data_IF_143852914902
#
_entry.id   IF_143852914902
#
_cell.length_a   1.000
_cell.length_b   1.000
_cell.length_c   1.000
_cell.angle_alpha   90.00
_cell.angle_beta   90.00
_cell.angle_gamma   90.00
#
_symmetry.space_group_name_H-M   'P 1'
#
loop_
_entity.id
_entity.type
_entity.pdbx_description
1 polymer ?
#
# COMPACT_ATOMS: atom_id res chain seq x y z
N UNK A 1 18.81 -13.92 -13.58
CA UNK A 1 18.44 -14.99 -12.18
C UNK A 1 18.29 -14.43 -10.86
N UNK A 2 19.02 -12.81 -10.80
CA UNK A 2 19.44 -12.74 -9.20
C UNK A 2 18.44 -11.86 -8.78
N UNK A 3 17.49 -11.14 -9.63
CA UNK A 3 16.61 -10.70 -9.19
C UNK A 3 14.92 -11.23 -8.35
N UNK A 4 14.96 -12.73 -8.67
CA UNK A 4 13.77 -13.21 -7.38
C UNK A 4 14.63 -13.95 -6.62
N UNK A 5 15.46 -13.40 -6.22
CA UNK A 5 16.16 -13.54 -4.84
C UNK A 5 16.12 -12.38 -3.34
N UNK A 6 16.15 -11.29 -4.02
CA UNK A 6 15.88 -9.91 -4.00
C UNK A 6 14.27 -9.77 -3.23
N UNK A 7 13.30 -10.14 -4.50
CA UNK A 7 11.66 -9.97 -4.53
C UNK A 7 11.63 -10.51 -3.35
N UNK A 8 12.30 -12.28 -3.13
CA UNK A 8 11.63 -13.13 -2.13
C UNK A 8 11.88 -12.72 -0.65
N UNK A 9 12.84 -11.98 -0.45
CA UNK A 9 13.93 -11.52 0.63
C UNK A 9 12.32 -10.32 1.04
N UNK A 10 11.94 -9.82 0.35
CA UNK A 10 11.53 -8.31 0.31
C UNK A 10 9.99 -8.51 0.91
N UNK A 11 9.48 -9.35 0.06
CA UNK A 11 8.04 -9.75 0.61
C UNK A 11 8.00 -10.57 1.95
N UNK A 12 9.04 -11.66 2.33
CA UNK A 12 8.91 -12.00 3.66
C UNK A 12 8.63 -10.76 4.88
N UNK A 13 10.12 -10.19 4.31
CA UNK A 13 9.93 -8.74 5.41
C UNK A 13 8.45 -7.82 5.32
N UNK A 14 7.82 -7.85 4.19
CA UNK A 14 6.49 -7.43 4.54
C UNK A 14 5.76 -7.97 5.09
N UNK A 15 5.40 -9.48 4.39
CA UNK A 15 4.82 -10.33 5.87
C UNK A 15 4.53 -10.53 7.37
N UNK A 16 6.06 -10.02 7.92
CA UNK A 16 6.32 -9.96 8.83
C UNK A 16 6.11 -8.53 9.70
N UNK A 17 5.48 -7.65 9.09
CA UNK A 17 5.26 -6.39 9.20
C UNK A 17 3.70 -6.83 9.67
N UNK A 18 3.05 -7.09 8.75
CA UNK A 18 1.10 -7.56 8.87
C UNK A 18 1.21 -8.45 10.21
N UNK A 19 2.12 -9.30 10.25
CA UNK A 19 1.98 -9.78 11.86
C UNK A 19 1.86 -9.12 13.28
N UNK A 20 2.10 -8.04 13.02
CA UNK A 20 2.48 -7.01 13.84
C UNK A 20 0.65 -6.69 14.55
N UNK A 21 -0.43 -6.32 13.21
CA UNK A 21 -1.76 -6.11 13.39
C UNK A 21 -2.36 -7.34 13.99
N UNK A 22 -2.25 -8.46 14.77
CA UNK A 22 -2.83 -9.33 14.86
C UNK A 22 -2.90 -9.57 16.60
N UNK A 23 -1.92 -8.84 17.54
CA UNK A 23 -2.23 -8.96 19.04
C UNK A 23 -2.67 -7.56 19.67
N UNK A 24 -3.73 -6.87 19.44
CA UNK A 24 -4.53 -6.73 20.42
C UNK A 24 -5.24 -7.26 21.47
N UNK A 25 -5.01 -8.18 21.96
CA UNK A 25 -5.32 -8.59 23.52
C UNK A 25 -4.16 -10.20 23.86
N UNK A 26 -3.66 -9.97 24.71
CA UNK A 26 -3.20 -10.69 25.65
C UNK A 26 -1.78 -9.46 26.27
N UNK A 27 -2.20 -9.34 27.69
CA UNK A 27 -1.69 -8.79 28.70
C UNK A 27 -0.13 -9.82 28.93
N UNK A 28 0.91 -9.34 29.18
CA UNK A 28 1.93 -10.00 29.49
C UNK A 28 2.97 -10.68 28.59
N UNK A 29 3.60 -10.54 27.35
CA UNK A 29 4.87 -11.45 27.16
C UNK A 29 6.45 -10.57 27.22
N UNK A 30 7.07 -11.06 27.60
CA UNK A 30 7.95 -10.65 28.07
C UNK A 30 9.29 -9.65 27.07
N UNK A 31 9.47 -8.68 27.04
CA UNK A 31 10.22 -7.72 26.35
C UNK A 31 11.66 -8.79 26.20
N UNK A 32 11.96 -9.11 24.79
CA UNK A 32 13.06 -9.63 24.12
C UNK A 32 13.39 -8.59 23.97
N UNK A 33 14.45 -8.30 24.67
CA UNK A 33 15.53 -6.90 24.13
C UNK A 33 16.52 -7.57 22.75
N UNK A 34 16.43 -6.18 22.00
CA UNK A 34 17.07 -6.09 20.54
C UNK A 34 16.69 -4.65 21.30
N UNK A 35 18.08 -3.88 21.02
CA UNK A 35 19.11 -2.85 20.84
C UNK A 35 19.14 -2.37 19.10
N UNK A 36 18.89 -2.00 18.66
CA UNK A 36 19.16 -1.68 17.61
C UNK A 36 20.35 -1.03 17.30
N UNK A 37 21.50 -1.52 16.61
CA UNK A 37 22.62 -1.36 15.92
C UNK A 37 22.86 -0.85 15.17
N UNK A 38 23.54 0.72 14.91
CA UNK A 38 23.47 1.26 13.83
C UNK A 38 25.18 0.12 12.81
N UNK A 39 25.16 -0.76 11.92
CA UNK A 39 26.11 -0.43 10.73
C UNK A 39 25.36 -1.17 9.60
N UNK A 40 25.47 -1.01 8.77
CA UNK A 40 26.63 -0.45 7.72
C UNK A 40 26.33 0.00 6.41
N UNK A 41 26.83 1.44 5.78
CA UNK A 41 26.79 1.61 4.45
C UNK A 41 27.49 0.71 3.38
N UNK A 42 26.51 0.28 2.48
CA UNK A 42 27.16 -0.40 1.33
C UNK A 42 27.98 0.36 0.43
N UNK A 43 29.34 -0.32 0.71
CA UNK A 43 30.62 0.32 0.22
C UNK A 43 30.25 0.15 -1.70
N UNK A 44 30.53 1.07 -2.42
CA UNK A 44 30.89 1.14 -3.77
C UNK A 44 31.73 0.88 -4.47
N UNK A 45 31.82 -0.12 -5.42
CA UNK A 45 33.07 -0.50 -6.11
C UNK A 45 33.22 0.49 -7.39
N UNK A 46 34.25 0.77 -8.00
CA UNK A 46 34.16 1.55 -8.97
C UNK A 46 33.35 1.83 -10.49
N UNK A 47 32.60 2.99 -10.58
CA UNK A 47 31.62 3.03 -11.07
C UNK A 47 32.33 3.78 -12.11
N UNK A 48 32.95 3.87 -13.69
CA UNK A 48 33.68 4.70 -14.29
C UNK A 48 32.47 5.65 -14.68
N UNK A 49 32.14 6.98 -13.97
CA UNK A 49 31.98 7.65 -15.17
C UNK A 49 31.17 7.81 -16.11
N UNK A 50 29.82 7.62 -15.61
CA UNK A 50 28.75 8.47 -16.33
C UNK A 50 27.67 9.28 -15.69
N UNK A 51 28.12 10.67 -14.79
CA UNK A 51 27.33 11.56 -14.20
C UNK A 51 26.28 11.57 -14.70
N UNK A 52 24.98 11.23 -15.22
CA UNK A 52 23.44 11.17 -14.94
C UNK A 52 23.14 12.00 -13.44
N UNK A 53 22.95 13.52 -13.86
CA UNK A 53 22.45 13.68 -12.72
C UNK A 53 21.28 13.05 -12.06
N UNK A 54 21.07 12.01 -11.29
CA UNK A 54 20.13 11.12 -10.75
C UNK A 54 19.71 12.13 -9.72
N UNK A 55 18.71 13.01 -9.76
CA UNK A 55 17.72 13.30 -9.28
C UNK A 55 17.01 12.20 -7.97
N UNK A 56 17.64 12.23 -6.76
CA UNK A 56 16.66 11.21 -5.76
C UNK A 56 15.32 11.65 -5.84
N UNK A 57 14.38 10.99 -6.54
CA UNK A 57 12.77 11.07 -6.46
C UNK A 57 12.48 10.24 -4.83
N UNK A 58 12.58 11.30 -3.94
CA UNK A 58 11.68 10.56 -2.82
C UNK A 58 10.36 10.20 -2.88
N UNK A 59 10.00 9.23 -3.15
CA UNK A 59 8.29 8.77 -3.14
C UNK A 59 8.00 8.85 -1.73
N UNK A 60 6.77 9.39 -1.30
CA UNK A 60 6.16 8.80 0.14
C UNK A 60 4.90 7.84 -0.22
N UNK A 61 4.88 6.32 -0.07
CA UNK A 61 3.87 6.15 -0.46
C UNK A 61 3.14 5.43 0.86
N UNK A 62 1.81 5.78 0.54
CA UNK A 62 1.02 5.53 1.91
C UNK A 62 0.04 4.23 1.28
N UNK A 63 -0.01 3.01 2.38
CA UNK A 63 -0.68 2.14 1.84
C UNK A 63 -2.50 2.54 2.62
N UNK A 64 -3.35 2.85 2.21
CA UNK A 64 -4.95 2.60 2.85
C UNK A 64 -5.09 1.05 3.59
N UNK A 65 -5.29 1.02 4.58
CA UNK A 65 -5.80 0.13 5.63
C UNK A 65 -7.30 -0.40 4.94
N UNK A 66 -8.26 0.50 4.26
CA UNK A 66 -9.44 -0.72 3.82
C UNK A 66 -10.04 0.29 2.63
N UNK A 67 -11.00 0.01 1.89
CA UNK A 67 -11.58 0.79 0.82
C UNK A 67 -12.40 2.21 1.12
N UNK A 68 -12.35 2.77 2.56
CA UNK A 68 -13.28 4.06 2.70
C UNK A 68 -13.19 4.77 2.02
N UNK A 69 -11.93 5.34 1.73
CA UNK A 69 -11.51 6.62 0.69
C UNK A 69 -11.86 6.56 -1.01
N UNK A 70 -12.33 5.45 -1.28
CA UNK A 70 -12.87 5.11 -3.13
C UNK A 70 -14.11 5.28 -3.04
N UNK A 71 -14.31 6.58 -4.03
CA UNK A 71 -15.02 6.97 -5.22
C UNK A 71 -15.99 5.69 -5.18
N UNK A 72 -17.97 5.97 -5.02
CA UNK A 72 -18.71 5.11 -5.13
C UNK A 72 -19.31 5.68 -6.71
N UNK A 73 -19.91 7.00 -6.94
CA UNK A 73 -20.34 7.57 -7.87
C UNK A 73 -19.63 7.78 -9.04
N UNK A 74 -19.72 8.07 -10.05
CA UNK A 74 -19.40 8.75 -11.32
C UNK A 74 -18.98 9.98 -11.30
N UNK A 75 -19.87 10.62 -10.24
CA UNK A 75 -19.82 12.20 -10.04
C UNK A 75 -18.61 12.72 -9.35
N UNK A 76 -17.81 11.56 -8.66
CA UNK A 76 -16.48 11.87 -7.78
C UNK A 76 -16.56 12.27 -6.62
N UNK A 77 -18.66 12.50 -6.16
CA UNK A 77 -19.04 13.35 -4.90
C UNK A 77 -19.21 12.55 -3.58
N UNK A 78 -19.53 10.96 -3.79
CA UNK A 78 -19.68 10.15 -3.13
C UNK A 78 -18.16 9.37 -2.23
N UNK A 79 -17.49 8.91 -1.33
CA UNK A 79 -16.94 7.87 -0.24
C UNK A 79 -17.59 7.11 -0.21
N UNK A 80 -17.18 5.66 -0.32
CA UNK A 80 -17.48 4.43 0.36
C UNK A 80 -17.74 4.70 1.76
N UNK A 81 -17.13 5.36 3.08
CA UNK A 81 -17.03 5.60 4.30
C UNK A 81 -18.77 6.25 4.46
N UNK A 82 -18.92 7.15 3.49
CA UNK A 82 -19.87 8.35 3.28
C UNK A 82 -21.40 7.60 3.04
N UNK A 83 -21.76 6.31 3.04
CA UNK A 83 -22.82 5.55 2.24
C UNK A 83 -23.42 4.77 3.57
N UNK A 84 -24.38 4.71 3.75
CA UNK A 84 -25.53 4.25 4.84
C UNK A 84 -24.74 2.26 4.84
N UNK A 85 -24.42 2.25 4.03
CA UNK A 85 -24.04 0.76 4.24
C UNK A 85 -22.27 0.38 5.19
N UNK A 86 -21.85 1.44 5.01
CA UNK A 86 -20.77 1.24 6.02
C UNK A 86 -20.51 1.16 7.51
N UNK A 87 -19.45 -0.27 8.01
CA UNK A 87 -19.70 -0.55 9.10
C UNK A 87 -19.24 0.19 9.87
N UNK A 88 -20.07 0.92 10.93
CA UNK A 88 -19.68 2.33 11.68
C UNK A 88 -18.67 2.01 12.75
N UNK A 89 -17.93 0.60 12.75
CA UNK A 89 -16.61 0.08 13.91
C UNK A 89 -15.44 0.88 12.73
N UNK A 90 -15.46 0.66 11.96
CA UNK A 90 -14.82 1.12 10.77
C UNK A 90 -14.59 2.47 10.23
N UNK A 91 -15.45 3.29 10.73
CA UNK A 91 -15.39 4.84 10.42
C UNK A 91 -14.02 5.51 10.94
N UNK A 92 -14.40 5.68 12.47
CA UNK A 92 -13.12 6.29 12.62
C UNK A 92 -11.90 6.21 11.83
N UNK A 93 -11.31 5.17 11.50
CA UNK A 93 -9.73 4.74 10.49
C UNK A 93 -10.34 5.12 9.04
N UNK A 94 -11.25 5.12 8.64
CA UNK A 94 -11.47 5.15 7.49
C UNK A 94 -11.98 7.32 6.99
N UNK A 95 -12.08 7.13 8.12
CA UNK A 95 -12.37 8.79 8.45
C UNK A 95 -10.82 9.90 8.29
N UNK A 96 -10.17 9.23 9.21
CA UNK A 96 -8.50 9.27 9.34
C UNK A 96 -7.62 9.49 7.73
N UNK A 97 -7.94 8.24 7.19
CA UNK A 97 -7.18 8.06 5.83
C UNK A 97 -7.99 8.50 5.29
N UNK A 98 -9.22 8.81 5.06
CA UNK A 98 -9.87 9.92 4.00
C UNK A 98 -9.03 11.31 4.28
N UNK A 99 -8.94 11.67 5.19
CA UNK A 99 -8.30 13.24 5.46
C UNK A 99 -7.18 12.96 4.94
N UNK A 100 -6.10 12.30 5.39
CA UNK A 100 -4.83 11.95 5.13
C UNK A 100 -4.20 12.56 3.49
N UNK A 101 -5.47 11.34 2.74
CA UNK A 101 -5.79 11.54 1.47
C UNK A 101 -6.01 12.92 0.80
N UNK A 102 -6.64 13.67 1.45
CA UNK A 102 -6.69 15.02 1.16
C UNK A 102 -5.93 15.84 1.54
N UNK A 103 -5.04 15.77 2.55
CA UNK A 103 -3.70 17.00 2.76
C UNK A 103 -3.13 16.53 2.33
N UNK A 104 -2.65 15.08 1.36
CA UNK A 104 -1.65 14.68 0.33
C UNK A 104 -2.25 15.30 -0.93
N UNK A 105 -3.22 15.19 -1.60
CA UNK A 105 -3.77 16.01 -2.86
C UNK A 105 -3.86 17.45 -2.39
N UNK A 106 -3.75 18.30 -1.20
CA UNK A 106 -3.19 19.46 -0.65
C UNK A 106 -1.96 20.22 -1.22
N UNK A 107 -0.86 18.91 -0.87
CA UNK A 107 0.42 19.05 -0.58
C UNK A 107 1.08 19.71 -1.61
N UNK A 108 2.17 20.48 -2.23
CA UNK A 108 2.78 20.95 -2.71
C UNK A 108 4.57 20.16 -2.66
N UNK A 109 4.83 19.83 -3.59
CA UNK A 109 6.63 19.53 -3.73
C UNK A 109 6.96 18.36 -3.20
N UNK A 110 5.97 17.45 -3.12
CA UNK A 110 6.12 15.89 -2.60
C UNK A 110 5.70 15.68 -3.48
N UNK A 111 6.54 14.19 -4.21
CA UNK A 111 6.00 12.81 -4.51
C UNK A 111 5.37 11.93 -3.67
N UNK A 112 3.86 11.76 -3.82
CA UNK A 112 3.05 10.39 -3.03
C UNK A 112 2.41 9.42 -4.19
N UNK A 113 1.88 8.51 -3.22
CA UNK A 113 1.05 7.79 -3.92
C UNK A 113 0.39 7.27 -3.03
N UNK A 114 -1.25 7.35 -2.90
CA UNK A 114 -2.01 6.43 -1.98
C UNK A 114 -2.89 5.15 -2.78
N UNK A 115 -2.37 3.92 -2.49
CA UNK A 115 -2.64 2.54 -2.59
C UNK A 115 -4.11 2.28 -1.61
N UNK A 116 -5.15 2.36 -1.99
CA UNK A 116 -6.23 1.31 -1.87
C UNK A 116 -6.37 -0.31 -1.83
N UNK A 117 -7.06 -0.45 -1.36
CA UNK A 117 -7.29 -1.75 -1.19
C UNK A 117 -8.68 -2.14 -1.84
N UNK A 118 -9.22 -3.09 -2.05
CA UNK A 118 -10.72 -3.43 -2.46
C UNK A 118 -11.05 -3.64 -1.16
N UNK A 119 -12.52 -3.57 -1.14
CA UNK A 119 -13.40 -3.83 0.24
C UNK A 119 -13.10 -5.16 0.55
N UNK A 120 -13.31 -6.21 0.02
CA UNK A 120 -12.83 -7.22 0.89
C UNK A 120 -11.37 -7.62 0.65
N UNK A 121 -10.29 -7.12 1.65
CA UNK A 121 -8.96 -7.28 1.74
C UNK A 121 -8.70 -9.00 2.54
N UNK A 122 -8.47 -9.93 1.78
CA UNK A 122 -8.31 -11.06 2.39
C UNK A 122 -6.60 -11.55 2.66
N UNK A 123 -6.53 -11.67 3.91
CA UNK A 123 -5.20 -11.88 3.80
C UNK A 123 -4.59 -13.34 3.74
N UNK A 124 -5.93 -14.62 4.10
CA UNK A 124 -5.87 -15.91 3.42
C UNK A 124 -5.58 -16.25 2.09
N UNK A 125 -5.81 -14.63 1.48
CA UNK A 125 -6.38 -15.41 -0.27
C UNK A 125 -4.74 -15.51 -1.47
N UNK A 126 -5.22 -16.43 -2.15
CA UNK A 126 -4.21 -16.85 -3.05
C UNK A 126 -3.53 -15.70 -3.62
N UNK A 127 -2.03 -15.75 -3.85
CA UNK A 127 -1.46 -15.27 -4.81
C UNK A 127 -1.53 -15.52 -6.00
N UNK A 128 -2.16 -14.93 -6.91
CA UNK A 128 -2.43 -14.88 -8.36
C UNK A 128 -1.15 -14.57 -9.16
N UNK A 129 -1.07 -13.24 -8.91
CA UNK A 129 0.21 -12.65 -9.60
C UNK A 129 -0.67 -11.69 -10.53
N UNK A 130 -1.99 -11.45 -10.45
CA UNK A 130 -2.80 -10.43 -11.29
C UNK A 130 -3.94 -9.66 -10.33
N UNK A 131 -3.79 -8.32 -10.88
CA UNK A 131 -4.33 -7.17 -10.56
C UNK A 131 -4.97 -6.36 -11.41
N UNK A 132 -6.33 -5.30 -11.26
CA UNK A 132 -6.41 -4.41 -12.13
C UNK A 132 -6.21 -3.12 -11.16
N UNK A 133 -6.33 -1.95 -11.58
CA UNK A 133 -6.36 -0.68 -11.06
C UNK A 133 -7.38 0.26 -11.36
N UNK A 134 -7.46 1.09 -10.71
CA UNK A 134 -8.68 2.21 -10.63
C UNK A 134 -8.13 3.73 -10.23
N UNK A 135 -8.58 4.71 -10.75
CA UNK A 135 -8.37 6.03 -10.54
C UNK A 135 -9.24 6.43 -9.04
N UNK A 136 -9.31 5.77 -8.02
CA UNK A 136 -9.59 6.44 -6.52
C UNK A 136 -10.96 5.68 -6.94
N UNK A 137 -11.59 4.85 -7.72
CA UNK A 137 -12.82 4.46 -8.16
C UNK A 137 -12.53 3.39 -7.14
N UNK A 138 -13.82 3.17 -6.55
CA UNK A 138 -14.53 1.35 -5.88
C UNK A 138 -14.41 0.79 -7.30
N UNK A 139 -13.86 -0.58 -7.23
CA UNK A 139 -13.90 -1.07 -8.60
C UNK A 139 -14.49 -2.53 -8.21
N UNK A 140 -14.58 -3.42 -9.01
CA UNK A 140 -14.91 -5.04 -8.94
C UNK A 140 -14.44 -5.79 -9.73
N UNK A 141 -14.25 -6.94 -9.35
CA UNK A 141 -13.48 -7.69 -10.96
C UNK A 141 -14.51 -8.60 -11.29
N UNK A 142 -13.80 -9.67 -12.52
CA UNK A 142 -14.62 -10.44 -13.08
C UNK A 142 -15.91 -11.17 -12.76
N UNK A 143 -15.67 -11.41 -11.40
CA UNK A 143 -16.68 -11.90 -10.38
C UNK A 143 -17.58 -11.10 -9.74
N UNK A 144 -17.50 -9.90 -9.79
CA UNK A 144 -18.63 -8.81 -9.31
C UNK A 144 -18.02 -8.38 -8.33
N UNK A 145 -16.61 -8.90 -7.68
CA UNK A 145 -16.95 -8.71 -6.36
C UNK A 145 -15.27 -7.59 -6.04
N UNK A 146 -15.71 -6.90 -5.07
CA UNK A 146 -14.22 -6.05 -4.84
C UNK A 146 -13.42 -6.64 -3.86
N UNK A 147 -12.27 -7.20 -4.48
CA UNK A 147 -11.60 -8.17 -3.34
C UNK A 147 -10.16 -8.26 -3.60
N UNK A 148 -9.49 -8.28 -2.75
CA UNK A 148 -7.98 -8.35 -2.89
C UNK A 148 -6.95 -9.36 -2.16
N UNK A 149 -6.46 -10.17 -2.86
CA UNK A 149 -5.77 -11.02 -1.73
C UNK A 149 -4.78 -10.27 -1.02
N UNK A 150 -4.32 -10.32 0.18
CA UNK A 150 -2.71 -9.89 0.63
C UNK A 150 -1.58 -9.38 -0.24
N UNK A 151 -1.30 -11.12 -1.16
CA UNK A 151 0.06 -11.48 -1.69
C UNK A 151 0.16 -11.02 -3.05
N UNK A 152 -1.41 -10.24 -3.54
CA UNK A 152 -1.78 -9.28 -4.55
C UNK A 152 -1.19 -8.12 -4.57
N UNK A 153 -1.79 -7.65 -3.28
CA UNK A 153 -1.93 -6.22 -2.69
C UNK A 153 -0.25 -5.46 -2.63
N UNK A 154 0.49 -6.65 -2.55
CA UNK A 154 1.72 -6.65 -1.76
C UNK A 154 2.57 -6.57 -3.79
N UNK A 155 1.91 -6.87 -4.25
CA UNK A 155 2.52 -6.99 -5.91
C UNK A 155 2.04 -5.38 -6.59
N UNK A 156 1.05 -5.49 -6.40
CA UNK A 156 0.78 -3.16 -6.69
C UNK A 156 1.14 -2.56 -5.92
N UNK A 157 2.00 -3.06 -4.70
CA UNK A 157 2.75 -1.73 -4.36
C UNK A 157 4.22 -1.96 -4.77
N UNK A 158 4.88 -3.46 -5.03
CA UNK A 158 6.12 -3.55 -5.66
C UNK A 158 6.22 -2.78 -7.10
N UNK A 159 5.41 -3.07 -7.91
CA UNK A 159 4.92 -2.39 -8.78
C UNK A 159 4.90 -1.45 -9.35
N UNK A 160 3.74 -0.38 -7.89
CA UNK A 160 4.31 1.02 -8.07
C UNK A 160 6.08 1.67 -7.75
N UNK A 161 6.60 0.89 -6.46
CA UNK A 161 7.63 1.52 -6.00
C UNK A 161 8.84 1.25 -7.68
N UNK A 162 8.46 0.33 -8.19
CA UNK A 162 9.55 0.10 -9.50
C UNK A 162 9.15 0.67 -10.74
N UNK A 163 8.00 1.21 -10.79
CA UNK A 163 7.65 2.15 -12.21
C UNK A 163 7.06 3.35 -12.12
N UNK A 164 6.67 3.74 -10.82
CA UNK A 164 6.08 5.32 -10.43
C UNK A 164 4.94 5.33 -11.64
N UNK A 165 3.52 4.57 -11.95
CA UNK A 165 3.10 4.93 -12.66
C UNK A 165 1.62 6.05 -11.84
N UNK A 166 1.90 5.56 -10.89
CA UNK A 166 0.28 7.02 -9.62
C UNK A 166 1.05 8.01 -9.14
N UNK A 167 1.99 8.66 -9.63
CA UNK A 167 2.68 9.74 -9.03
C UNK A 167 1.58 10.84 -8.74
N UNK A 168 1.66 11.23 -7.51
CA UNK A 168 0.40 12.61 -6.82
C UNK A 168 -0.77 12.03 -7.12
N UNK A 169 -1.28 10.70 -7.28
CA UNK A 169 -2.53 10.58 -7.30
C UNK A 169 -2.71 9.58 -6.23
N UNK A 170 -3.93 8.85 -5.66
CA UNK A 170 -4.34 7.76 -5.34
C UNK A 170 -5.33 6.85 -6.26
N UNK A 171 -5.20 5.58 -6.37
CA UNK A 171 -5.33 4.55 -7.16
C UNK A 171 -6.45 3.25 -6.13
N UNK A 172 -7.05 2.56 -6.73
CA UNK A 172 -7.54 0.98 -5.55
C UNK A 172 -7.22 -0.12 -6.83
N UNK A 173 -7.14 -1.24 -5.77
CA UNK A 173 -6.87 -2.20 -6.79
C UNK A 173 -7.76 -3.32 -6.19
N UNK A 174 -8.17 -4.34 -7.23
CA UNK A 174 -8.63 -5.66 -7.09
C UNK A 174 -8.50 -6.85 -7.58
N UNK A 175 -7.88 -8.00 -7.13
CA UNK A 175 -7.52 -9.58 -7.84
C UNK A 175 -8.49 -9.22 -9.18
N UNK A 176 -7.63 -9.90 -10.02
CA UNK A 176 -8.37 -10.38 -11.10
C UNK A 176 -9.00 -11.77 -11.09
#
# INVERSE_FOLDING_TARGET
>A
MRNRILYKKFVEKIWLISQFHHFGHQKNVKTAGFEIQPHSYCERGPITEQATTSRTLTLLLIVDGGAGSLLVDEEKNVRLLETEAFPKEFLSVATKQARSLDELRASQGLNWTFISPADHFDPAGNKTGEYKTSNDKFNLNRRNESYISYANHAIAVADEIAYLEHLNTGFAVVSV
#
